data_IF_681035557121
#
_entry.id   IF_681035557121
#
_cell.length_a   1.000
_cell.length_b   1.000
_cell.length_c   1.000
_cell.angle_alpha   90.00
_cell.angle_beta   90.00
_cell.angle_gamma   90.00
#
_symmetry.space_group_name_H-M   'P 1'
#
loop_
_entity.id
_entity.type
_entity.pdbx_description
1 polymer ?
#
# COMPACT_ATOMS: atom_id res chain seq x y z
N UNK A 1 -20.49 19.18 -12.15
CA UNK A 1 -20.51 17.78 -11.45
C UNK A 1 -19.23 17.76 -10.54
N UNK A 2 -19.52 16.66 -9.67
CA UNK A 2 -18.27 16.21 -8.57
C UNK A 2 -17.26 15.65 -9.30
N UNK A 3 -16.26 15.68 -9.15
CA UNK A 3 -14.68 15.07 -9.62
C UNK A 3 -14.62 13.98 -9.48
N UNK A 4 -14.92 12.99 -10.24
CA UNK A 4 -14.85 11.55 -10.26
C UNK A 4 -13.53 10.95 -9.48
N UNK A 5 -13.84 9.81 -8.76
CA UNK A 5 -13.20 9.27 -7.52
C UNK A 5 -11.98 8.40 -8.73
N UNK A 6 -10.81 8.68 -8.43
CA UNK A 6 -9.57 8.08 -9.28
C UNK A 6 -8.58 7.12 -8.32
N UNK A 7 -8.78 7.42 -7.20
CA UNK A 7 -7.63 7.17 -6.17
C UNK A 7 -7.51 8.59 -5.25
N UNK A 8 -6.86 8.20 -4.01
CA UNK A 8 -6.48 9.13 -2.97
C UNK A 8 -5.93 10.84 -3.37
N UNK A 9 -5.26 10.56 -4.18
CA UNK A 9 -4.91 11.87 -4.73
C UNK A 9 -6.00 12.93 -5.77
N UNK A 10 -7.53 12.41 -5.99
CA UNK A 10 -8.31 12.96 -6.29
C UNK A 10 -9.58 13.44 -5.48
N UNK A 11 -8.50 13.38 -4.08
CA UNK A 11 -8.98 13.70 -2.54
C UNK A 11 -8.51 14.06 -2.13
N UNK A 12 -9.33 15.89 -2.08
CA UNK A 12 -8.21 16.68 -1.46
C UNK A 12 -8.45 17.44 -0.19
N UNK A 13 -7.46 17.87 0.68
CA UNK A 13 -8.02 18.85 2.53
C UNK A 13 -9.50 19.46 2.02
N UNK A 14 -10.27 18.89 3.09
CA UNK A 14 -11.59 20.03 3.23
C UNK A 14 -11.31 21.32 4.32
N UNK A 15 -11.95 22.59 3.34
CA UNK A 15 -11.30 23.89 3.56
C UNK A 15 -12.21 23.98 5.33
N UNK A 16 -13.04 23.03 5.86
CA UNK A 16 -13.88 23.01 6.88
C UNK A 16 -13.33 22.20 7.94
N UNK A 17 -12.79 21.00 7.91
CA UNK A 17 -12.44 20.14 8.58
C UNK A 17 -10.67 19.77 8.57
N UNK A 18 -10.02 20.32 7.62
CA UNK A 18 -8.73 20.13 7.43
C UNK A 18 -8.26 18.77 6.94
N UNK A 19 -9.38 17.28 7.08
CA UNK A 19 -8.88 16.07 7.03
C UNK A 19 -8.87 16.58 5.29
N UNK A 20 -7.82 15.35 4.96
CA UNK A 20 -6.32 15.39 4.24
C UNK A 20 -7.36 14.18 2.87
N UNK A 21 -8.12 13.90 3.11
CA UNK A 21 -8.61 13.01 1.53
C UNK A 21 -10.10 13.10 1.92
N UNK A 22 -10.88 13.73 2.26
CA UNK A 22 -12.31 13.75 1.84
C UNK A 22 -12.63 15.01 0.88
N UNK A 23 -11.98 15.81 0.66
CA UNK A 23 -12.45 17.12 0.11
C UNK A 23 -12.90 16.35 -1.76
N UNK A 24 -13.84 16.73 -2.23
CA UNK A 24 -14.18 16.36 -3.57
C UNK A 24 -14.68 17.58 -4.07
N UNK A 25 -13.85 17.96 -5.27
CA UNK A 25 -14.05 19.36 -5.86
C UNK A 25 -15.41 19.43 -6.64
N UNK A 26 -16.49 20.27 -6.97
CA UNK A 26 -16.79 20.14 -8.32
C UNK A 26 -16.14 21.00 -9.55
N UNK A 27 -16.44 20.09 -10.76
CA UNK A 27 -15.47 20.34 -11.66
C UNK A 27 -16.16 20.73 -12.69
N UNK A 28 -15.84 21.88 -14.06
CA UNK A 28 -15.90 22.03 -15.14
C UNK A 28 -16.47 20.91 -15.83
N UNK A 29 -17.90 20.36 -16.36
CA UNK A 29 -18.12 19.51 -17.13
C UNK A 29 -17.74 19.14 -18.48
N UNK A 30 -17.69 20.67 -18.76
CA UNK A 30 -17.37 20.10 -20.43
C UNK A 30 -16.73 19.95 -20.80
N UNK A 31 -15.08 20.80 -19.87
CA UNK A 31 -13.99 19.92 -19.96
C UNK A 31 -13.59 19.07 -19.94
N UNK A 32 -14.04 17.88 -18.59
CA UNK A 32 -14.24 16.89 -18.39
C UNK A 32 -14.56 15.94 -19.27
N UNK A 33 -15.79 16.60 -20.08
CA UNK A 33 -16.15 15.27 -21.13
C UNK A 33 -15.19 15.89 -22.17
N UNK A 34 -14.45 17.01 -22.72
CA UNK A 34 -13.94 16.56 -24.42
C UNK A 34 -12.81 16.52 -23.88
N UNK A 35 -12.14 16.95 -23.08
CA UNK A 35 -10.15 16.59 -22.87
C UNK A 35 -10.06 15.65 -21.99
N UNK A 36 -10.98 15.36 -21.23
CA UNK A 36 -10.85 15.42 -19.53
C UNK A 36 -9.67 15.78 -18.32
N UNK A 37 -9.90 17.26 -18.91
CA UNK A 37 -8.98 18.01 -17.93
C UNK A 37 -10.02 18.53 -16.66
N UNK A 38 -9.65 18.59 -15.61
CA UNK A 38 -10.21 18.84 -14.20
C UNK A 38 -10.15 20.13 -13.93
N UNK A 39 -11.37 21.24 -14.40
CA UNK A 39 -10.63 22.31 -14.42
C UNK A 39 -12.15 22.84 -12.52
N UNK A 40 -11.67 23.13 -11.90
CA UNK A 40 -12.40 23.53 -10.81
C UNK A 40 -12.51 25.09 -10.68
N UNK A 41 -13.80 25.52 -9.93
CA UNK A 41 -14.35 27.25 -9.91
C UNK A 41 -12.90 27.76 -8.75
N UNK A 42 -13.13 26.92 -7.57
CA UNK A 42 -12.19 27.40 -6.81
C UNK A 42 -11.75 26.41 -5.58
N UNK A 43 -11.08 26.54 -5.02
CA UNK A 43 -10.33 25.23 -3.86
C UNK A 43 -11.13 24.93 -2.45
N UNK A 44 -12.15 26.24 -2.40
CA UNK A 44 -12.96 25.76 -1.57
C UNK A 44 -14.59 25.13 -2.46
N UNK A 45 -15.04 25.14 -3.32
CA UNK A 45 -15.91 24.58 -4.00
C UNK A 45 -15.68 23.48 -4.61
N UNK A 46 -16.96 22.57 -3.34
CA UNK A 46 -16.79 20.58 -3.80
C UNK A 46 -17.76 20.39 -1.83
N UNK A 47 -17.17 19.33 -1.88
CA UNK A 47 -18.25 18.51 -1.00
C UNK A 47 -17.19 17.75 -0.25
N UNK A 48 -17.70 17.69 1.00
CA UNK A 48 -16.68 16.60 1.83
C UNK A 48 -17.68 15.87 2.37
N UNK A 49 -16.59 14.24 2.12
CA UNK A 49 -17.09 13.07 2.14
C UNK A 49 -17.39 12.15 3.75
N UNK A 50 -16.67 13.38 4.51
CA UNK A 50 -17.50 12.95 5.47
C UNK A 50 -18.89 13.68 6.52
N UNK A 51 -19.49 13.16 5.52
CA UNK A 51 -21.40 13.49 5.41
C UNK A 51 -21.77 13.80 6.85
N UNK A 52 -21.62 13.12 7.75
CA UNK A 52 -21.99 12.70 9.34
C UNK A 52 -21.52 13.89 9.93
N UNK A 53 -20.63 14.13 10.16
CA UNK A 53 -19.36 14.19 11.31
C UNK A 53 -19.06 16.04 10.53
N UNK A 54 -18.56 16.46 9.07
CA UNK A 54 -18.19 17.65 8.76
C UNK A 54 -19.08 18.27 7.82
N UNK A 55 -20.25 17.78 6.99
CA UNK A 55 -21.33 18.17 6.49
C UNK A 55 -21.08 19.04 5.23
N UNK A 56 -19.17 19.23 4.91
CA UNK A 56 -19.18 20.98 4.06
C UNK A 56 -19.79 20.67 2.91
N UNK A 57 -20.44 21.63 1.99
CA UNK A 57 -20.58 21.84 0.73
C UNK A 57 -21.01 22.98 0.44
N UNK A 58 -19.95 22.91 -0.25
CA UNK A 58 -20.55 24.58 -1.32
C UNK A 58 -20.44 24.58 -2.83
N UNK A 59 -21.09 25.12 -3.17
CA UNK A 59 -21.55 24.92 -4.63
C UNK A 59 -20.90 26.09 -5.73
N UNK A 60 -20.45 25.94 -6.39
CA UNK A 60 -20.22 26.79 -7.49
C UNK A 60 -21.47 28.39 -7.84
N UNK A 61 -20.81 29.51 -7.82
CA UNK A 61 -21.62 30.66 -7.84
C UNK A 61 -22.12 31.23 -9.22
N UNK A 62 -21.59 30.17 -10.57
CA UNK A 62 -21.99 30.60 -11.96
C UNK A 62 -21.36 31.76 -12.45
N UNK A 63 -20.54 32.97 -11.58
CA UNK A 63 -19.70 33.93 -11.62
C UNK A 63 -18.02 33.47 -11.85
N UNK A 64 -18.03 32.29 -11.58
CA UNK A 64 -16.28 31.74 -11.44
C UNK A 64 -15.98 31.30 -12.96
N UNK A 65 -15.09 31.40 -13.25
CA UNK A 65 -14.33 30.71 -14.26
C UNK A 65 -13.34 29.43 -13.69
N UNK A 66 -13.87 28.15 -14.21
CA UNK A 66 -13.04 27.20 -13.83
C UNK A 66 -11.66 27.15 -13.94
N UNK A 67 -10.39 26.70 -13.73
CA UNK A 67 -9.32 26.97 -13.63
C UNK A 67 -8.94 25.15 -14.04
N UNK A 68 -8.35 25.00 -14.77
CA UNK A 68 -7.36 23.69 -14.77
C UNK A 68 -6.41 23.67 -13.91
N UNK A 69 -6.50 22.28 -13.52
CA UNK A 69 -5.55 22.43 -12.19
C UNK A 69 -4.62 21.32 -12.96
N UNK A 70 -3.57 21.72 -12.89
CA UNK A 70 -2.26 20.50 -13.11
C UNK A 70 -2.68 19.01 -12.75
N UNK A 71 -2.56 18.24 -14.03
CA UNK A 71 -2.60 16.88 -13.95
C UNK A 71 -1.03 16.59 -12.81
N UNK A 72 -1.60 15.41 -12.08
CA UNK A 72 -0.52 15.06 -11.06
C UNK A 72 -0.27 13.72 -11.92
N UNK A 73 0.68 13.61 -12.81
CA UNK A 73 1.41 12.47 -13.65
C UNK A 73 1.55 11.16 -12.44
N UNK A 74 1.03 10.35 -12.73
CA UNK A 74 0.85 8.93 -11.81
C UNK A 74 2.68 8.71 -11.91
N UNK A 75 3.46 8.54 -11.06
CA UNK A 75 4.76 7.73 -11.31
C UNK A 75 4.41 6.47 -11.90
N UNK A 76 5.00 5.74 -13.24
CA UNK A 76 5.11 4.76 -13.38
C UNK A 76 4.99 3.53 -12.28
N UNK A 77 4.36 2.69 -12.48
CA UNK A 77 4.79 1.42 -11.41
C UNK A 77 6.63 0.89 -11.73
N UNK A 78 6.89 1.03 -10.55
CA UNK A 78 8.34 0.21 -10.29
C UNK A 78 7.85 -1.10 -10.15
N UNK A 79 8.64 -2.33 -10.73
CA UNK A 79 8.38 -3.56 -10.50
C UNK A 79 9.93 -4.00 -10.02
N UNK A 80 10.03 -5.05 -9.02
CA UNK A 80 10.72 -5.15 -8.77
C UNK A 80 11.31 -7.22 -9.62
N UNK A 81 12.08 -7.30 -9.61
CA UNK A 81 12.65 -8.77 -10.62
C UNK A 81 12.42 -9.64 -9.72
N UNK A 82 12.34 -10.90 -10.37
CA UNK A 82 13.25 -12.57 -9.07
C UNK A 82 14.67 -11.97 -8.90
N UNK A 83 15.08 -11.79 -9.42
CA UNK A 83 16.59 -11.40 -9.05
C UNK A 83 16.60 -10.79 -7.92
N UNK A 84 15.51 -9.30 -8.04
CA UNK A 84 15.38 -8.65 -6.22
C UNK A 84 15.10 -9.35 -5.14
N UNK A 85 14.11 -10.69 -5.37
CA UNK A 85 13.86 -11.68 -4.37
C UNK A 85 14.83 -12.67 -3.93
N UNK A 86 15.66 -12.70 -4.73
CA UNK A 86 16.50 -13.93 -4.48
C UNK A 86 17.68 -12.75 -3.82
N UNK A 87 17.58 -11.66 -3.77
CA UNK A 87 19.14 -11.25 -2.92
C UNK A 87 18.46 -11.08 -1.61
N UNK A 88 17.13 -10.66 -1.68
CA UNK A 88 16.55 -11.05 -0.32
C UNK A 88 15.96 -12.35 -0.07
N UNK A 89 17.09 -13.80 -0.28
CA UNK A 89 17.29 -15.02 0.37
C UNK A 89 18.09 -15.12 1.29
N UNK A 90 18.66 -14.44 1.62
CA UNK A 90 19.80 -15.11 2.40
C UNK A 90 20.08 -14.76 4.20
N UNK A 91 19.03 -15.03 4.91
CA UNK A 91 19.55 -15.22 6.63
C UNK A 91 18.92 -16.23 7.02
N UNK A 92 19.41 -16.79 8.34
CA UNK A 92 19.50 -17.99 9.13
C UNK A 92 18.66 -17.69 10.10
N UNK A 93 17.89 -17.00 10.30
CA UNK A 93 16.60 -16.50 11.55
C UNK A 93 15.62 -16.99 11.53
N UNK A 94 15.24 -18.09 12.12
CA UNK A 94 13.69 -18.84 11.96
C UNK A 94 12.88 -17.56 12.87
N UNK A 95 11.41 -17.10 11.70
CA UNK A 95 10.58 -16.71 12.39
C UNK A 95 9.94 -17.15 12.77
N UNK A 96 8.76 -16.34 13.81
CA UNK A 96 7.73 -17.39 14.54
C UNK A 96 6.58 -18.08 13.77
N UNK A 97 6.46 -17.45 12.25
CA UNK A 97 5.77 -18.59 11.48
C UNK A 97 5.71 -19.75 10.50
N UNK A 98 7.31 -19.83 10.58
CA UNK A 98 7.94 -20.89 9.76
C UNK A 98 8.32 -21.70 11.27
N UNK A 99 8.82 -21.47 12.25
CA UNK A 99 8.81 -22.26 13.63
C UNK A 99 7.92 -22.75 14.00
N UNK A 100 6.52 -21.70 13.84
CA UNK A 100 5.21 -22.52 14.54
C UNK A 100 4.64 -23.51 13.19
N UNK A 101 4.62 -23.53 12.02
CA UNK A 101 4.54 -24.67 10.47
C UNK A 101 5.23 -25.94 11.17
N UNK A 102 6.45 -25.62 11.15
CA UNK A 102 7.23 -26.43 11.49
C UNK A 102 6.73 -27.86 12.69
N UNK A 103 6.64 -26.61 14.38
CA UNK A 103 6.77 -27.31 15.16
C UNK A 103 5.41 -27.79 16.28
N UNK A 104 4.43 -26.72 15.29
CA UNK A 104 3.46 -26.91 16.09
C UNK A 104 1.55 -27.56 14.95
N UNK A 105 1.98 -26.64 13.76
CA UNK A 105 1.36 -27.24 12.83
C UNK A 105 1.09 -28.18 12.15
N UNK A 106 2.72 -29.44 12.21
CA UNK A 106 3.41 -30.53 11.65
C UNK A 106 3.07 -30.49 10.29
N UNK A 107 3.53 -29.42 9.72
CA UNK A 107 3.91 -29.12 8.48
C UNK A 107 5.64 -30.23 8.01
N UNK A 108 5.78 -30.96 7.34
CA UNK A 108 6.82 -31.40 6.93
C UNK A 108 7.94 -30.86 6.38
N UNK A 109 9.39 -30.81 6.53
CA UNK A 109 10.12 -29.82 6.33
C UNK A 109 10.28 -29.52 4.47
N UNK A 110 10.24 -30.43 3.93
CA UNK A 110 10.11 -30.60 2.68
C UNK A 110 9.34 -29.89 2.06
N UNK A 111 7.79 -30.25 2.69
CA UNK A 111 6.87 -29.71 2.22
C UNK A 111 6.99 -28.59 2.20
N UNK A 112 7.33 -27.99 3.61
CA UNK A 112 7.10 -26.29 4.01
C UNK A 112 8.00 -25.40 3.30
N UNK A 113 8.81 -25.84 2.97
CA UNK A 113 10.41 -25.49 2.27
C UNK A 113 9.95 -25.36 0.76
N UNK A 114 9.33 -26.28 0.22
CA UNK A 114 8.32 -25.97 -1.21
C UNK A 114 7.17 -25.19 -1.48
N UNK A 115 6.47 -25.22 -0.27
CA UNK A 115 5.28 -23.55 0.08
C UNK A 115 6.24 -22.39 0.20
N UNK A 116 7.04 -22.16 0.68
CA UNK A 116 7.90 -20.87 0.64
C UNK A 116 8.76 -20.44 -0.38
N UNK A 117 9.01 -21.72 -1.17
CA UNK A 117 10.11 -21.37 -2.53
C UNK A 117 8.78 -20.82 -3.40
N UNK A 118 7.70 -21.60 -3.60
CA UNK A 118 6.47 -21.37 -4.45
C UNK A 118 5.80 -20.36 -4.40
N UNK A 119 5.53 -19.77 -3.26
CA UNK A 119 4.59 -18.72 -2.79
C UNK A 119 5.94 -17.28 -2.39
N UNK A 120 7.42 -17.52 -2.70
CA UNK A 120 8.16 -16.74 -2.69
C UNK A 120 8.65 -16.12 -1.03
N UNK A 121 7.92 -16.34 -0.09
CA UNK A 121 7.43 -16.05 0.76
C UNK A 121 9.08 -15.73 1.62
N UNK A 122 9.45 -13.89 1.82
CA UNK A 122 10.41 -13.40 2.23
C UNK A 122 10.26 -13.85 4.33
N UNK A 123 11.87 -12.86 4.82
CA UNK A 123 11.44 -13.04 6.37
C UNK A 123 12.22 -11.27 6.57
N UNK A 124 12.27 -10.53 7.11
CA UNK A 124 13.15 -9.99 7.56
C UNK A 124 14.10 -9.83 8.30
N UNK A 125 15.38 -9.25 8.73
CA UNK A 125 16.19 -9.50 9.71
C UNK A 125 15.44 -9.40 11.61
N UNK A 126 14.23 -8.57 11.52
CA UNK A 126 13.76 -8.36 12.32
C UNK A 126 12.67 -9.37 12.38
N UNK A 127 12.43 -10.60 11.91
CA UNK A 127 11.65 -11.90 12.15
C UNK A 127 10.69 -11.33 11.42
N UNK A 128 9.92 -10.67 10.84
CA UNK A 128 9.14 -10.03 10.47
C UNK A 128 8.95 -11.08 8.97
N UNK A 129 7.41 -11.43 8.25
CA UNK A 129 7.49 -12.24 7.12
C UNK A 129 6.75 -11.41 6.10
N UNK A 130 7.65 -11.58 4.82
CA UNK A 130 7.39 -10.99 3.70
C UNK A 130 6.30 -11.83 2.78
N UNK A 131 4.87 -11.31 2.42
CA UNK A 131 4.38 -11.59 1.46
C UNK A 131 3.96 -10.76 0.19
N UNK A 132 4.81 -11.40 -0.91
CA UNK A 132 4.44 -10.69 -2.50
C UNK A 132 3.44 -10.35 -2.99
N UNK A 133 3.22 -9.36 -3.57
CA UNK A 133 1.82 -9.01 -4.23
C UNK A 133 2.58 -9.23 -5.87
N UNK A 134 2.25 -10.22 -6.24
CA UNK A 134 2.80 -10.76 -7.90
C UNK A 134 1.37 -10.65 -8.43
N UNK A 135 1.51 -10.70 -9.87
CA UNK A 135 0.58 -10.37 -10.93
C UNK A 135 0.87 -11.61 -11.67
N UNK A 136 -0.32 -11.30 -12.63
CA UNK A 136 -0.65 -12.36 -13.59
C UNK A 136 0.71 -13.02 -14.64
N UNK A 137 1.57 -11.62 -14.78
CA UNK A 137 2.43 -11.51 -15.51
C UNK A 137 3.81 -11.99 -14.32
N UNK A 138 3.77 -12.15 -13.29
CA UNK A 138 4.76 -12.31 -12.58
C UNK A 138 5.73 -11.04 -12.22
N UNK A 139 4.96 -10.06 -12.02
CA UNK A 139 5.81 -8.74 -11.49
C UNK A 139 5.08 -8.76 -10.33
N UNK A 140 6.57 -7.57 -9.64
CA UNK A 140 5.91 -7.95 -8.24
C UNK A 140 6.19 -6.78 -7.97
N UNK A 141 4.80 -5.87 -7.53
CA UNK A 141 4.12 -4.85 -7.06
C UNK A 141 4.33 -4.46 -6.15
N UNK A 142 4.78 -5.07 -4.66
CA UNK A 142 5.00 -4.82 -3.59
C UNK A 142 4.76 -5.89 -2.58
N UNK A 143 5.41 -5.96 -1.44
CA UNK A 143 5.54 -6.99 -0.37
C UNK A 143 4.79 -5.99 1.05
N UNK A 144 4.30 -6.83 1.96
CA UNK A 144 3.50 -6.86 3.24
C UNK A 144 4.12 -7.58 4.04
N UNK A 145 4.89 -6.69 5.12
CA UNK A 145 5.54 -7.07 6.35
C UNK A 145 4.77 -7.41 7.37
N UNK A 146 4.55 -8.80 7.75
CA UNK A 146 3.79 -8.98 8.83
C UNK A 146 4.67 -9.99 10.00
N UNK A 147 4.20 -9.88 11.39
CA UNK A 147 4.77 -10.17 12.17
C UNK A 147 3.76 -11.86 12.88
N UNK A 148 4.40 -12.46 13.53
CA UNK A 148 3.59 -13.48 13.97
C UNK A 148 4.63 -13.71 15.72
N UNK A 149 3.44 -13.93 17.21
CA UNK A 149 3.70 -14.71 18.01
C UNK A 149 4.36 -16.00 17.86
N UNK A 150 4.84 -16.71 18.70
CA UNK A 150 4.67 -18.27 18.91
C UNK A 150 3.88 -19.05 18.64
N UNK A 151 2.62 -18.56 18.98
CA UNK A 151 1.56 -19.67 19.07
C UNK A 151 0.86 -19.35 17.58
N UNK A 152 1.48 -19.30 16.42
CA UNK A 152 1.17 -18.65 15.24
C UNK A 152 0.03 -17.73 15.16
N UNK A 153 -0.38 -16.69 15.86
CA UNK A 153 -1.04 -15.77 16.06
C UNK A 153 -0.57 -14.50 15.24
N UNK A 154 -0.99 -13.58 14.46
CA UNK A 154 -0.74 -12.07 14.46
C UNK A 154 -0.10 -11.55 15.20
N UNK A 155 1.17 -10.79 15.45
CA UNK A 155 1.51 -10.11 16.41
C UNK A 155 0.63 -8.21 16.14
N UNK A 156 0.47 -7.45 17.05
CA UNK A 156 -0.62 -6.47 17.33
C UNK A 156 0.27 -5.42 18.16
N UNK A 157 0.32 -3.95 17.32
CA UNK A 157 0.26 -2.99 18.63
C UNK A 157 -0.43 -2.32 19.71
N UNK A 158 -0.11 -1.88 20.54
CA UNK A 158 -0.72 -1.60 21.74
C UNK A 158 -1.99 -1.36 21.50
N UNK A 159 -2.60 -0.39 20.46
CA UNK A 159 -3.99 -0.21 20.03
C UNK A 159 -4.77 -1.11 19.49
N UNK A 160 -3.99 -2.15 19.36
CA UNK A 160 -4.96 -3.74 18.63
C UNK A 160 -4.64 -3.66 17.28
N UNK A 161 -3.87 -2.60 16.25
CA UNK A 161 -3.80 -2.66 15.26
C UNK A 161 -2.92 -3.55 15.09
N UNK A 162 -2.90 -4.75 13.70
CA UNK A 162 -2.11 -5.44 13.02
C UNK A 162 -0.45 -5.02 12.80
N UNK A 163 0.32 -5.57 13.82
CA UNK A 163 1.39 -5.16 13.43
C UNK A 163 2.20 -5.64 11.73
N UNK A 164 1.96 -4.46 11.14
CA UNK A 164 1.77 -4.66 9.50
C UNK A 164 2.36 -3.22 8.93
N UNK A 165 3.37 -3.66 8.07
CA UNK A 165 4.25 -2.84 7.08
C UNK A 165 4.23 -2.86 5.73
N UNK A 166 4.20 -2.01 4.92
CA UNK A 166 3.90 -1.91 3.52
C UNK A 166 5.74 -1.62 3.40
N UNK A 167 6.03 -3.23 2.42
CA UNK A 167 7.63 -2.76 2.24
C UNK A 167 8.16 -1.35 1.30
N UNK A 168 7.39 -0.49 0.58
CA UNK A 168 7.79 0.13 -0.08
C UNK A 168 8.47 1.59 0.46
N UNK A 169 8.53 1.49 1.91
CA UNK A 169 9.15 2.57 2.66
C UNK A 169 10.53 1.99 2.97
N UNK A 170 10.83 0.39 2.69
CA UNK A 170 12.10 -0.09 2.80
C UNK A 170 12.92 -0.04 1.58
N UNK A 171 12.10 -0.54 0.49
CA UNK A 171 12.81 -0.19 -0.84
C UNK A 171 12.66 1.38 -1.84
N UNK A 172 12.80 2.20 -0.92
CA UNK A 172 12.95 3.59 -1.56
C UNK A 172 14.31 3.52 -1.89
N UNK A 173 14.30 3.73 -3.36
CA UNK A 173 15.97 3.71 -3.98
C UNK A 173 16.67 5.14 -3.76
N UNK A 174 15.64 6.20 -2.72
CA UNK A 174 16.44 7.68 -2.30
C UNK A 174 17.17 7.20 -0.78
N UNK A 175 17.10 5.85 -0.60
CA UNK A 175 17.64 5.68 0.87
C UNK A 175 18.82 4.50 0.98
N UNK A 176 19.93 4.80 1.06
CA UNK A 176 20.89 3.97 0.97
C UNK A 176 21.35 3.26 2.32
N UNK A 177 20.28 3.12 2.04
CA UNK A 177 19.84 1.50 3.49
C UNK A 177 19.10 0.36 2.44
N UNK A 178 20.13 -0.60 2.57
CA UNK A 178 19.11 -1.89 1.62
C UNK A 178 18.67 -2.51 3.25
N UNK A 179 17.78 -3.17 2.77
CA UNK A 179 16.72 -3.76 3.60
C UNK A 179 17.63 -5.16 3.47
N UNK A 180 17.65 -5.68 4.43
CA UNK A 180 18.11 -7.29 4.81
C UNK A 180 16.97 -7.78 4.61
N UNK A 181 15.93 -7.98 3.61
CA UNK A 181 14.74 -8.91 3.38
C UNK A 181 15.47 -10.64 2.92
N UNK A 182 15.21 -11.60 3.39
CA UNK A 182 15.21 -13.18 3.21
C UNK A 182 14.51 -14.04 3.07
N UNK A 183 14.56 -14.87 1.84
CA UNK A 183 13.53 -16.25 1.33
C UNK A 183 13.89 -17.28 2.69
N UNK A 184 12.78 -17.58 3.45
CA UNK A 184 12.72 -18.53 4.37
C UNK A 184 12.75 -20.20 3.47
N UNK A 185 14.30 -20.59 3.34
CA UNK A 185 14.33 -21.37 2.51
C UNK A 185 14.93 -22.76 3.41
N UNK A 186 14.93 -22.52 4.51
CA UNK A 186 15.98 -23.16 5.62
C UNK A 186 15.06 -23.74 6.78
N UNK A 187 14.63 -25.12 6.66
CA UNK A 187 13.87 -25.57 7.46
C UNK A 187 14.66 -26.80 8.61
N UNK A 188 15.98 -26.98 8.84
CA UNK A 188 16.84 -27.38 9.62
C UNK A 188 16.50 -27.34 10.82
N UNK A 189 15.96 -28.09 11.52
CA UNK A 189 15.95 -28.43 12.96
C UNK A 189 17.81 -27.84 13.82
#
# INVERSE_FOLDING_TARGET
MLQPYRGPSTRHRCPKCGDLHSFTYYIDTRKYQDSGEVAIYSEDCGRCDNENTCGYIKYPQGTEQAVTIGHIERKPPVFYTREDVKMFAASRNGNNLVKFLLERAGFDADRLRKILVDYCIGSTSNRGIVFWQIDHRYNIHRGKIMWYREDGHREKYPDGHGMIQSMWKLLDRDREVEPEIVLCVDTTA
#
